data_IF_613644237084
#
_entry.id   IF_613644237084
#
_cell.length_a   1.000
_cell.length_b   1.000
_cell.length_c   1.000
_cell.angle_alpha   90.00
_cell.angle_beta   90.00
_cell.angle_gamma   90.00
#
_symmetry.space_group_name_H-M   'P 1'
#
loop_
_entity.id
_entity.type
_entity.pdbx_description
1 polymer ?
#
# COMPACT_ATOMS: atom_id res chain seq x y z
N UNK A 1 0.74 6.13 -20.09
CA UNK A 1 1.73 7.31 -19.68
C UNK A 1 1.58 8.69 -19.88
N UNK A 2 0.99 9.62 -19.25
CA UNK A 2 0.46 11.02 -19.43
C UNK A 2 1.82 11.55 -19.46
N UNK A 3 1.82 12.60 -20.18
CA UNK A 3 2.98 14.11 -20.59
C UNK A 3 2.13 15.12 -19.59
N UNK A 4 2.53 15.96 -18.68
CA UNK A 4 1.94 17.10 -18.15
C UNK A 4 3.04 17.59 -18.42
N UNK A 5 2.44 18.89 -19.45
CA UNK A 5 3.61 19.88 -19.66
C UNK A 5 2.53 21.56 -19.20
N UNK A 6 3.61 21.89 -18.43
CA UNK A 6 2.91 23.61 -17.59
C UNK A 6 3.89 24.92 -18.05
N UNK A 7 4.15 25.01 -19.56
CA UNK A 7 4.84 25.91 -20.19
C UNK A 7 4.81 27.50 -19.86
N UNK A 8 3.68 27.55 -19.49
CA UNK A 8 3.45 28.80 -18.75
C UNK A 8 2.87 29.31 -17.12
N UNK A 9 2.98 28.00 -16.39
CA UNK A 9 3.58 28.52 -14.93
C UNK A 9 4.69 28.49 -14.14
N UNK A 10 5.08 29.12 -13.63
CA UNK A 10 6.00 29.32 -12.58
C UNK A 10 5.77 30.17 -11.38
N UNK A 11 6.59 29.34 -10.15
CA UNK A 11 7.30 27.93 -10.49
C UNK A 11 6.22 27.06 -10.59
N UNK A 12 7.31 25.77 -11.55
CA UNK A 12 6.31 24.55 -11.74
C UNK A 12 6.45 23.60 -10.30
N UNK A 13 5.59 23.37 -10.13
CA UNK A 13 5.23 22.67 -8.81
C UNK A 13 4.49 20.99 -8.69
N UNK A 14 4.92 20.18 -8.24
CA UNK A 14 4.06 19.06 -8.22
C UNK A 14 4.40 18.18 -7.01
N UNK A 15 2.65 16.86 -6.61
CA UNK A 15 3.35 16.23 -5.25
C UNK A 15 3.91 15.10 -6.34
N UNK A 16 4.47 14.21 -5.30
CA UNK A 16 5.11 12.92 -5.35
C UNK A 16 4.63 11.94 -4.40
N UNK A 17 3.57 10.69 -5.02
CA UNK A 17 3.30 9.82 -3.77
C UNK A 17 4.46 9.03 -2.83
N UNK A 18 4.39 8.70 -2.02
CA UNK A 18 5.57 7.65 -1.41
C UNK A 18 5.41 6.41 -2.30
N UNK A 19 6.74 5.88 -2.21
CA UNK A 19 7.19 4.82 -2.85
C UNK A 19 7.36 4.79 -4.47
N UNK A 20 7.00 5.89 -5.21
CA UNK A 20 6.37 6.26 -6.61
C UNK A 20 8.49 6.47 -7.18
N UNK A 21 9.31 6.79 -6.59
CA UNK A 21 10.37 6.81 -7.06
C UNK A 21 11.00 6.35 -5.94
N UNK A 22 12.46 5.55 -5.99
CA UNK A 22 12.91 4.80 -5.30
C UNK A 22 13.60 6.16 -4.76
N UNK A 23 14.41 5.79 -3.32
CA UNK A 23 15.86 6.81 -3.13
C UNK A 23 16.59 6.99 -3.86
N UNK A 24 17.21 7.93 -4.10
CA UNK A 24 18.64 7.98 -4.87
C UNK A 24 19.71 7.92 -3.70
N UNK A 25 20.73 7.54 -4.45
CA UNK A 25 22.23 7.59 -3.35
C UNK A 25 22.08 9.38 -2.43
N UNK A 26 22.67 8.97 -1.30
CA UNK A 26 23.17 10.25 -0.28
C UNK A 26 24.19 10.51 -1.15
N UNK A 27 24.24 12.11 -1.74
CA UNK A 27 25.63 12.54 -2.59
C UNK A 27 25.42 13.92 -1.13
N UNK A 28 27.01 14.45 -1.33
CA UNK A 28 27.40 15.59 -0.57
C UNK A 28 26.29 17.17 -0.89
N UNK A 29 25.98 17.62 -0.01
CA UNK A 29 24.64 18.46 -0.29
C UNK A 29 24.99 19.48 -0.91
N UNK A 30 25.45 20.03 -2.14
CA UNK A 30 25.79 21.17 -3.06
C UNK A 30 24.34 22.61 -3.12
N UNK A 31 23.46 22.31 -2.01
CA UNK A 31 22.41 23.21 -1.78
C UNK A 31 22.85 24.52 -0.70
N UNK A 32 22.84 25.59 -1.32
CA UNK A 32 22.53 26.95 -0.38
C UNK A 32 21.13 26.70 0.48
N UNK A 33 21.10 26.56 1.69
CA UNK A 33 19.85 26.73 2.72
C UNK A 33 19.59 28.11 3.39
N UNK A 34 18.64 28.44 2.80
CA UNK A 34 18.20 29.88 2.71
C UNK A 34 17.26 29.62 4.09
N UNK A 35 16.68 30.73 4.78
CA UNK A 35 15.86 30.05 5.98
C UNK A 35 15.01 31.74 6.48
N UNK A 36 14.27 31.80 5.98
CA UNK A 36 13.21 32.48 5.49
C UNK A 36 12.39 33.01 6.52
N UNK A 37 12.50 33.98 7.61
CA UNK A 37 11.71 33.96 8.45
C UNK A 37 10.06 34.75 7.96
N UNK A 38 9.15 33.79 7.19
CA UNK A 38 8.01 34.18 7.21
C UNK A 38 6.82 34.67 7.77
N UNK A 39 6.23 35.68 8.90
CA UNK A 39 5.30 35.93 9.15
C UNK A 39 3.95 36.80 8.51
N UNK A 40 3.32 35.40 8.58
CA UNK A 40 1.64 35.71 7.82
C UNK A 40 0.65 35.93 8.92
N UNK A 41 0.14 37.51 8.58
CA UNK A 41 -0.73 38.47 9.64
C UNK A 41 -2.10 37.31 9.84
N UNK A 42 -2.34 37.38 10.92
CA UNK A 42 -3.77 36.25 11.50
C UNK A 42 -4.74 36.51 10.48
N UNK A 43 -5.07 38.09 10.37
CA UNK A 43 -6.11 38.59 9.70
C UNK A 43 -6.15 37.72 8.00
N UNK A 44 -4.79 37.32 7.61
CA UNK A 44 -5.05 36.68 6.62
C UNK A 44 -5.53 35.43 6.32
N UNK A 45 -5.46 34.85 7.36
CA UNK A 45 -6.17 33.40 7.92
C UNK A 45 -7.24 33.06 7.86
N UNK A 46 -7.79 32.71 6.65
CA UNK A 46 -9.77 32.63 6.50
C UNK A 46 -9.93 31.48 7.09
N UNK A 47 -8.99 30.38 7.24
CA UNK A 47 -9.74 29.08 7.58
C UNK A 47 -9.13 29.00 9.20
N UNK A 48 -10.17 28.84 9.86
CA UNK A 48 -9.92 27.95 11.33
C UNK A 48 -10.21 26.80 11.74
N UNK A 49 -9.51 25.73 12.06
CA UNK A 49 -9.80 24.33 12.40
C UNK A 49 -10.66 24.73 13.58
N UNK A 50 -11.59 23.94 13.47
CA UNK A 50 -12.83 23.63 15.00
C UNK A 50 -12.26 22.86 15.66
N UNK A 51 -12.64 21.54 15.21
CA UNK A 51 -12.19 20.55 15.91
C UNK A 51 -11.14 19.50 14.98
N UNK A 52 -10.16 18.90 15.62
CA UNK A 52 -9.46 17.62 14.85
C UNK A 52 -10.12 16.27 15.56
N UNK A 53 -10.86 15.38 15.06
CA UNK A 53 -11.58 14.31 15.09
C UNK A 53 -10.82 13.07 15.12
N UNK A 54 -9.69 12.62 15.71
CA UNK A 54 -9.01 11.47 15.72
C UNK A 54 -10.27 10.26 16.06
N UNK A 55 -9.96 9.26 15.20
CA UNK A 55 -10.54 8.55 15.11
C UNK A 55 -10.01 7.09 16.29
N UNK A 56 -10.49 7.82 17.50
CA UNK A 56 -10.50 6.24 18.52
C UNK A 56 -10.78 4.93 17.82
N UNK A 57 -9.35 4.29 17.35
CA UNK A 57 -9.43 2.94 17.08
C UNK A 57 -9.38 2.45 16.14
N UNK A 58 -9.17 3.42 15.48
CA UNK A 58 -8.31 2.82 13.48
C UNK A 58 -7.31 2.39 13.79
N UNK A 59 -6.40 1.20 14.21
CA UNK A 59 -5.55 0.88 13.40
C UNK A 59 -4.64 1.70 12.97
N UNK A 60 -3.91 2.63 12.85
CA UNK A 60 -2.83 3.29 11.84
C UNK A 60 -2.04 2.11 11.44
N UNK A 61 -2.33 1.67 10.08
CA UNK A 61 -1.46 0.48 9.44
C UNK A 61 -0.63 1.26 8.22
N UNK A 62 0.42 1.93 8.71
CA UNK A 62 1.56 2.18 8.26
C UNK A 62 1.97 1.30 6.88
N UNK A 63 1.04 1.15 5.70
CA UNK A 63 1.23 0.49 4.63
C UNK A 63 1.96 1.33 3.61
N UNK A 64 2.51 2.88 3.68
CA UNK A 64 3.12 3.06 2.58
C UNK A 64 4.20 3.40 3.12
N UNK A 65 5.01 3.11 4.06
CA UNK A 65 5.87 2.42 4.76
C UNK A 65 6.99 1.43 4.74
N UNK A 66 5.41 0.46 4.70
CA UNK A 66 6.05 -0.90 4.94
C UNK A 66 6.71 -1.70 3.98
N UNK A 67 8.00 -2.10 4.37
CA UNK A 67 8.84 -3.28 3.86
C UNK A 67 8.04 -4.13 3.02
N UNK A 68 7.52 -5.00 3.83
CA UNK A 68 6.47 -6.30 3.30
C UNK A 68 4.91 -6.17 3.29
N UNK A 69 4.38 -6.67 2.79
CA UNK A 69 2.69 -6.45 2.85
C UNK A 69 2.14 -7.90 2.59
N UNK A 70 1.82 -8.25 3.12
CA UNK A 70 0.61 -9.59 2.88
C UNK A 70 -0.83 -8.77 2.51
N UNK A 71 -1.39 -8.97 1.85
CA UNK A 71 -2.79 -8.23 1.39
C UNK A 71 -3.84 -9.07 1.00
N UNK A 72 -4.72 -9.52 1.67
CA UNK A 72 -6.20 -9.93 2.03
C UNK A 72 -7.27 -9.89 1.01
N UNK A 73 -7.52 -10.85 -0.44
CA UNK A 73 -8.62 -10.57 -1.27
C UNK A 73 -10.07 -11.30 -1.04
N UNK A 74 -10.64 -11.17 -2.12
CA UNK A 74 -12.32 -11.82 -1.91
C UNK A 74 -12.22 -13.13 -1.68
N UNK A 75 -11.28 -13.74 -2.09
CA UNK A 75 -10.93 -15.25 -1.90
C UNK A 75 -10.42 -15.64 -0.19
N UNK A 76 -9.94 -14.96 0.49
CA UNK A 76 -10.00 -15.09 1.72
C UNK A 76 -11.35 -15.29 2.71
N UNK A 77 -12.30 -15.25 1.44
CA UNK A 77 -13.77 -16.12 2.68
C UNK A 77 -14.49 -14.98 3.63
N UNK A 78 -14.06 -14.66 4.34
CA UNK A 78 -14.27 -13.38 5.55
C UNK A 78 -13.44 -13.13 6.43
N UNK A 79 -14.11 -12.31 7.70
CA UNK A 79 -13.23 -11.55 8.71
C UNK A 79 -12.46 -12.72 9.36
N UNK A 80 -12.41 -13.43 9.40
CA UNK A 80 -11.93 -14.51 10.10
C UNK A 80 -10.45 -15.52 9.36
N UNK A 81 -10.89 -15.26 7.77
CA UNK A 81 -9.52 -15.69 6.96
C UNK A 81 -8.74 -14.86 6.94
N UNK A 82 -8.75 -13.30 7.68
CA UNK A 82 -7.51 -12.36 7.64
C UNK A 82 -6.54 -12.72 9.02
N UNK A 83 -6.74 -13.53 9.61
CA UNK A 83 -6.34 -14.18 10.66
C UNK A 83 -5.30 -15.10 10.48
N UNK A 84 -5.33 -15.87 9.42
CA UNK A 84 -4.41 -16.43 8.13
C UNK A 84 -3.47 -15.32 7.32
N UNK A 85 -4.19 -14.61 6.90
CA UNK A 85 -3.95 -13.25 6.20
C UNK A 85 -2.10 -12.83 6.78
N UNK A 86 -3.23 -12.36 8.68
CA UNK A 86 -1.93 -11.99 9.84
C UNK A 86 -0.60 -12.72 10.32
N UNK A 87 -1.27 -14.29 10.12
CA UNK A 87 -0.22 -15.22 10.69
C UNK A 87 1.11 -15.19 9.23
N UNK A 88 1.40 -14.73 8.11
CA UNK A 88 1.94 -14.66 7.36
C UNK A 88 2.22 -12.94 7.57
N UNK A 89 1.60 -12.22 7.70
CA UNK A 89 2.94 -11.02 7.81
C UNK A 89 3.53 -10.80 9.42
N UNK A 90 2.70 -11.59 10.26
CA UNK A 90 4.04 -11.35 11.27
C UNK A 90 4.83 -12.64 11.18
N UNK A 91 5.01 -13.61 10.81
CA UNK A 91 6.27 -14.24 10.35
C UNK A 91 6.99 -13.51 9.35
N UNK A 92 6.58 -12.85 8.44
CA UNK A 92 7.27 -12.12 7.81
C UNK A 92 7.96 -10.61 8.03
N UNK A 93 7.37 -10.07 9.24
CA UNK A 93 7.61 -8.58 9.97
C UNK A 93 7.48 -8.08 9.24
N UNK A 94 5.96 -8.23 8.14
CA UNK A 94 5.28 -6.77 7.46
C UNK A 94 3.70 -6.57 7.92
N UNK A 95 3.19 -5.98 7.09
CA UNK A 95 1.82 -5.36 7.42
C UNK A 95 0.83 -5.96 6.64
N UNK A 96 -0.56 -6.17 6.97
CA UNK A 96 -1.77 -6.69 6.88
C UNK A 96 -2.36 -5.79 5.57
N UNK A 97 -2.42 -5.96 4.13
CA UNK A 97 -3.49 -5.00 3.50
C UNK A 97 -4.94 -5.64 3.07
N UNK A 98 -5.59 -5.36 2.22
CA UNK A 98 -6.45 -5.56 1.92
C UNK A 98 -6.73 -5.28 0.57
N UNK A 99 -7.82 -5.63 -0.58
CA UNK A 99 -8.29 -5.19 -1.60
C UNK A 99 -10.08 -4.67 -1.10
N UNK A 100 -10.25 -4.06 -1.80
CA UNK A 100 -11.73 -3.11 -2.18
C UNK A 100 -12.10 -4.01 -1.19
N UNK A 101 -12.57 -4.91 -2.18
CA UNK A 101 -13.95 -5.52 -2.08
C UNK A 101 -13.99 -6.47 -0.52
N UNK A 102 -12.50 -7.04 -0.08
CA UNK A 102 -12.65 -7.16 1.82
C UNK A 102 -13.00 -5.95 2.09
N UNK A 103 -12.98 -4.78 1.99
CA UNK A 103 -13.29 -3.88 2.77
C UNK A 103 -15.20 -3.45 2.90
N UNK A 104 -15.30 -3.36 1.03
CA UNK A 104 -16.66 -2.75 1.25
C UNK A 104 -17.45 -4.02 1.48
N UNK A 105 -16.89 -5.66 1.73
CA UNK A 105 -17.57 -6.89 2.49
C UNK A 105 -17.43 -6.56 4.34
N UNK A 106 -16.99 -5.48 4.50
CA UNK A 106 -17.05 -4.91 6.15
C UNK A 106 -16.02 -5.97 6.60
N UNK A 107 -15.15 -6.84 6.14
CA UNK A 107 -14.43 -8.12 6.74
C UNK A 107 -13.02 -7.10 7.03
N UNK A 108 -12.48 -5.98 6.90
CA UNK A 108 -11.40 -5.05 7.61
C UNK A 108 -11.51 -4.07 7.11
N UNK A 109 -11.19 -3.46 8.11
CA UNK A 109 -10.73 -1.99 7.89
C UNK A 109 -10.66 -1.03 6.62
N UNK A 110 -11.03 -0.01 6.23
CA UNK A 110 -9.95 0.63 4.92
C UNK A 110 -8.84 1.36 5.24
N UNK A 111 -8.67 1.50 6.37
CA UNK A 111 -7.18 1.91 6.72
C UNK A 111 -6.04 0.53 5.98
N UNK A 112 -6.65 -0.47 5.92
CA UNK A 112 -6.03 -1.41 5.08
C UNK A 112 -6.11 -1.59 3.81
N UNK A 113 -6.66 -0.80 3.01
CA UNK A 113 -7.50 -1.03 1.55
C UNK A 113 -5.62 -0.30 0.52
N UNK A 114 -5.21 -1.51 -0.37
CA UNK A 114 -4.39 -1.14 -1.22
C UNK A 114 -5.39 -0.88 -2.45
N UNK A 115 -4.70 0.21 -3.16
CA UNK A 115 -5.70 0.28 -4.71
C UNK A 115 -5.69 1.86 -5.10
N UNK A 116 -6.20 2.04 -6.29
CA UNK A 116 -6.19 3.29 -6.59
C UNK A 116 -7.42 3.97 -6.03
N UNK A 117 -8.49 3.58 -5.05
CA UNK A 117 -9.09 4.47 -3.60
C UNK A 117 -9.14 4.06 -2.24
N UNK A 118 -7.59 3.41 -2.27
CA UNK A 118 -7.55 3.02 -0.96
C UNK A 118 -5.50 3.60 -0.74
N UNK A 119 -4.98 3.04 -0.43
CA UNK A 119 -3.28 3.31 -0.51
C UNK A 119 -2.63 3.19 -1.40
N UNK A 120 -1.43 3.76 -2.31
CA UNK A 120 -0.90 3.13 -3.03
C UNK A 120 0.70 2.74 -2.40
N UNK A 121 1.02 1.34 -2.55
CA UNK A 121 2.17 0.97 -2.15
C UNK A 121 3.22 0.73 -2.71
N UNK A 122 4.38 0.51 -2.41
CA UNK A 122 5.67 0.39 -2.99
C UNK A 122 6.59 -0.52 -2.30
N UNK A 123 6.30 -1.72 -1.57
CA UNK A 123 6.80 -2.83 -0.38
C UNK A 123 7.87 -2.97 -1.70
N UNK A 124 9.47 -3.83 -0.58
CA UNK A 124 9.82 -4.51 -1.51
C UNK A 124 9.13 -6.14 -1.93
N UNK A 125 8.32 -6.76 -0.68
CA UNK A 125 7.79 -7.64 -0.70
C UNK A 125 6.10 -7.12 -0.83
N UNK A 126 5.10 -7.39 -1.94
CA UNK A 126 4.14 -7.59 -1.72
C UNK A 126 3.56 -9.09 -1.94
N UNK A 127 2.53 -9.88 -1.25
CA UNK A 127 1.96 -10.97 -1.05
C UNK A 127 0.51 -11.27 -1.26
N UNK A 128 -0.10 -11.32 -2.51
CA UNK A 128 -1.47 -10.87 -2.71
C UNK A 128 -2.09 -12.28 -2.62
N UNK A 129 -3.00 -12.93 -1.37
CA UNK A 129 -3.24 -13.93 -1.46
C UNK A 129 -5.03 -13.77 -1.41
N UNK A 130 -5.53 -14.73 -2.69
CA UNK A 130 -7.13 -14.51 -2.82
C UNK A 130 -7.62 -13.27 -3.44
N UNK A 131 -6.50 -12.63 -4.54
CA UNK A 131 -6.81 -11.42 -4.91
C UNK A 131 -6.74 -11.67 -6.84
N UNK A 132 -8.13 -11.32 -7.33
CA UNK A 132 -8.09 -11.24 -8.70
C UNK A 132 -7.02 -11.01 -9.43
N UNK A 133 -6.36 -9.53 -8.89
CA UNK A 133 -5.78 -8.31 -10.19
C UNK A 133 -6.40 -7.96 -10.84
N UNK A 134 -7.75 -7.43 -10.63
CA UNK A 134 -8.50 -5.76 -10.82
C UNK A 134 -7.22 -4.80 -10.90
N UNK A 135 -7.52 -4.15 -12.08
CA UNK A 135 -6.74 -3.36 -12.70
C UNK A 135 -6.70 -1.98 -11.31
N UNK A 136 -7.82 -1.71 -10.62
CA UNK A 136 -8.09 -0.76 -9.94
C UNK A 136 -7.15 -1.52 -9.07
N UNK A 137 -6.90 -2.55 -8.10
CA UNK A 137 -5.62 -2.80 -7.01
C UNK A 137 -4.36 -3.03 -7.33
N UNK A 138 -4.11 -3.50 -9.21
CA UNK A 138 -2.64 -3.51 -9.74
C UNK A 138 -1.89 -2.25 -9.42
N UNK A 139 -3.26 -1.26 -9.86
CA UNK A 139 -2.65 0.55 -9.59
C UNK A 139 -1.99 0.85 -8.48
N UNK A 140 -2.86 0.05 -7.11
CA UNK A 140 -1.77 0.61 -6.22
C UNK A 140 -0.30 -0.60 -5.36
N UNK A 141 -0.40 -1.39 -6.19
CA UNK A 141 0.55 -2.24 -5.71
C UNK A 141 2.10 -2.67 -6.51
N UNK A 142 1.31 -2.76 -8.10
CA UNK A 142 2.48 -2.49 -8.82
C UNK A 142 3.75 -2.15 -9.21
N UNK A 143 4.21 -1.01 -7.54
CA UNK A 143 5.58 -0.58 -7.81
C UNK A 143 6.39 -1.27 -6.67
N UNK A 144 6.00 -2.22 -6.09
CA UNK A 144 6.16 -3.27 -5.75
C UNK A 144 7.73 -4.53 -5.99
N UNK A 145 8.79 -4.28 -5.08
CA UNK A 145 10.24 -5.02 -5.84
C UNK A 145 9.85 -6.35 -6.64
N UNK A 146 8.73 -6.78 -5.58
CA UNK A 146 8.94 -8.58 -5.70
C UNK A 146 7.15 -8.83 -5.38
N UNK A 147 6.59 -9.18 -6.45
CA UNK A 147 4.81 -9.34 -6.28
C UNK A 147 4.93 -11.20 -6.23
N UNK A 148 4.24 -11.54 -4.84
CA UNK A 148 3.65 -12.97 -4.94
C UNK A 148 2.33 -13.14 -4.91
N UNK A 149 1.88 -14.24 -5.72
CA UNK A 149 0.61 -14.52 -5.90
C UNK A 149 -0.35 -15.54 -5.19
N UNK A 150 -0.97 -15.74 -4.69
CA UNK A 150 -1.57 -16.99 -4.30
C UNK A 150 -2.62 -16.88 -4.50
N UNK A 151 -3.11 -17.64 -5.40
CA UNK A 151 -4.94 -17.92 -6.00
C UNK A 151 -5.21 -19.43 -6.17
N UNK A 152 -6.33 -19.67 -5.84
CA UNK A 152 -6.59 -20.97 -6.36
C UNK A 152 -7.10 -21.10 -7.75
N UNK A 153 -7.52 -19.64 -8.40
CA UNK A 153 -8.00 -19.34 -9.64
C UNK A 153 -6.79 -19.36 -10.59
N UNK A 154 -6.20 -20.40 -11.36
CA UNK A 154 -4.89 -20.10 -12.51
C UNK A 154 -5.09 -19.47 -13.25
N UNK A 155 -6.42 -19.07 -13.58
CA UNK A 155 -6.51 -17.94 -14.76
C UNK A 155 -6.69 -16.23 -14.06
N UNK A 156 -6.09 -16.24 -13.20
CA UNK A 156 -6.71 -15.24 -12.53
C UNK A 156 -5.16 -14.28 -12.74
N UNK A 157 -6.50 -12.67 -13.04
CA UNK A 157 -5.05 -11.48 -14.05
C UNK A 157 -4.04 -11.07 -12.95
N UNK A 158 -4.16 -11.51 -11.65
CA UNK A 158 -3.07 -11.85 -10.90
C UNK A 158 -1.38 -12.11 -11.18
N UNK A 159 -1.72 -13.38 -11.65
CA UNK A 159 -0.69 -14.05 -11.87
C UNK A 159 -0.14 -13.51 -13.10
N UNK A 160 -0.57 -12.03 -13.90
CA UNK A 160 0.43 -11.88 -15.02
C UNK A 160 1.24 -10.54 -14.66
N UNK A 161 1.52 -10.33 -13.61
CA UNK A 161 2.02 -9.25 -12.91
C UNK A 161 2.72 -10.01 -11.96
N UNK A 162 2.88 -11.03 -11.33
CA UNK A 162 3.35 -11.87 -10.37
C UNK A 162 4.63 -12.47 -10.78
N UNK A 163 5.61 -12.07 -9.61
CA UNK A 163 7.52 -12.41 -10.05
C UNK A 163 7.21 -14.11 -9.45
N UNK A 164 6.61 -14.37 -8.65
CA UNK A 164 6.23 -16.10 -8.09
C UNK A 164 4.20 -16.29 -7.99
N UNK A 165 4.18 -17.34 -8.43
CA UNK A 165 2.60 -17.75 -8.32
C UNK A 165 2.68 -18.89 -8.00
N UNK A 166 1.49 -18.85 -6.75
CA UNK A 166 1.33 -20.66 -6.59
C UNK A 166 -0.37 -20.50 -6.22
N UNK A 167 -0.73 -21.53 -7.31
CA UNK A 167 -2.05 -21.88 -7.49
C UNK A 167 -2.36 -22.84 -6.68
N UNK A 168 -3.49 -22.58 -5.28
CA UNK A 168 -3.45 -23.26 -4.49
C UNK A 168 -4.67 -23.05 -3.33
N UNK A 169 -5.19 -23.19 -2.61
CA UNK A 169 -6.12 -22.70 -1.44
C UNK A 169 -4.94 -22.18 -0.29
N UNK A 170 -5.42 -20.78 -0.14
CA UNK A 170 -4.13 -19.64 0.72
C UNK A 170 -4.47 -20.36 2.13
N UNK A 171 -5.23 -21.54 2.43
CA UNK A 171 -5.40 -21.63 3.42
C UNK A 171 -4.43 -23.20 4.00
N UNK A 172 -4.42 -23.55 2.90
CA UNK A 172 -2.99 -24.57 2.69
C UNK A 172 -1.45 -24.09 2.51
N UNK A 173 -1.63 -23.30 1.89
CA UNK A 173 -0.12 -22.77 1.95
C UNK A 173 -0.01 -21.75 2.59
N UNK A 174 -0.83 -21.05 2.99
CA UNK A 174 -0.28 -19.74 3.93
C UNK A 174 0.71 -20.65 5.49
N UNK A 175 -0.16 -21.99 6.08
CA UNK A 175 0.47 -22.07 7.17
C UNK A 175 1.70 -22.84 7.35
N UNK A 176 2.22 -23.61 6.46
CA UNK A 176 3.36 -24.26 6.58
C UNK A 176 4.38 -23.12 5.76
N UNK A 177 3.76 -22.10 5.22
CA UNK A 177 5.09 -21.06 4.14
C UNK A 177 5.11 -20.26 5.77
N UNK A 178 4.63 -19.56 6.51
CA UNK A 178 4.36 -19.18 7.71
C UNK A 178 5.27 -19.97 8.80
N UNK A 179 5.47 -21.06 9.00
CA UNK A 179 6.26 -21.65 9.89
C UNK A 179 7.87 -21.94 8.82
N UNK A 180 8.02 -21.83 7.82
CA UNK A 180 9.04 -21.52 7.25
C UNK A 180 10.36 -20.33 7.85
N UNK A 181 9.02 -18.41 7.68
CA UNK A 181 9.82 -17.76 8.30
C UNK A 181 10.30 -18.16 9.48
N UNK A 182 9.54 -18.61 10.36
CA UNK A 182 9.72 -18.29 11.65
C UNK A 182 11.32 -18.97 12.16
N UNK A 183 11.49 -19.63 11.25
CA UNK A 183 13.20 -20.66 11.31
C UNK A 183 13.92 -19.37 11.07
#
# INVERSE_FOLDING_TARGET
MATILCPDSFPQMGTIRPGVFKKGEEVAPHAEIIKEDIHVDPSEIRTTVLEVIKEEGGESVDLEGADVIVSGGRGVGGPEGFETIKLLADAMGGVVGSSRAAVDAGWISHAHQVGQTGKTVAPKIYVACGISGAIQHVAGMSGSDTIIAINKDADAPIFDIADYGVVGNLFDVIPPLAEEFKK
#
